data_IF_200188714560
#
_entry.id   IF_200188714560
#
_cell.length_a   1.000
_cell.length_b   1.000
_cell.length_c   1.000
_cell.angle_alpha   90.00
_cell.angle_beta   90.00
_cell.angle_gamma   90.00
#
_symmetry.space_group_name_H-M   'P 1'
#
loop_
_entity.id
_entity.type
_entity.pdbx_description
1 polymer ?
#
# COMPACT_ATOMS: atom_id res chain seq x y z
N UNK A 1 -15.68 -12.90 -70.34
CA UNK A 1 -15.54 -13.90 -68.79
C UNK A 1 -14.63 -13.18 -67.81
N UNK A 2 -15.38 -12.99 -67.20
CA UNK A 2 -15.29 -11.62 -66.12
C UNK A 2 -15.09 -12.76 -64.52
N UNK A 3 -13.53 -12.11 -63.89
CA UNK A 3 -13.48 -13.04 -62.68
C UNK A 3 -13.67 -12.06 -61.98
N UNK A 4 -14.59 -12.61 -60.62
CA UNK A 4 -14.84 -11.99 -59.62
C UNK A 4 -13.68 -12.50 -58.47
N UNK A 5 -12.60 -11.67 -57.99
CA UNK A 5 -11.79 -11.77 -56.77
C UNK A 5 -12.87 -11.49 -55.37
N UNK A 6 -13.09 -12.64 -54.69
CA UNK A 6 -13.57 -12.40 -53.39
C UNK A 6 -12.27 -11.83 -52.53
N UNK A 7 -12.46 -11.27 -51.78
CA UNK A 7 -11.58 -10.27 -50.87
C UNK A 7 -12.03 -11.02 -49.85
N UNK A 8 -11.40 -12.16 -48.74
CA UNK A 8 -11.64 -12.29 -47.60
C UNK A 8 -11.19 -10.96 -46.20
N UNK A 9 -11.81 -10.63 -45.54
CA UNK A 9 -11.55 -9.66 -44.56
C UNK A 9 -11.75 -10.64 -43.85
N UNK A 10 -10.16 -11.16 -43.26
CA UNK A 10 -10.03 -11.72 -42.29
C UNK A 10 -10.16 -10.21 -41.10
N UNK A 11 -10.80 -10.44 -40.37
CA UNK A 11 -11.87 -10.04 -39.18
C UNK A 11 -11.04 -10.69 -37.39
N UNK A 12 -9.83 -9.78 -37.46
CA UNK A 12 -8.63 -10.78 -36.17
C UNK A 12 -9.39 -10.21 -34.91
N UNK A 13 -9.47 -11.29 -34.36
CA UNK A 13 -10.75 -11.19 -33.23
C UNK A 13 -9.17 -10.42 -32.21
N UNK A 14 -9.05 -9.71 -31.83
CA UNK A 14 -8.50 -8.49 -31.15
C UNK A 14 -8.82 -8.87 -29.87
N UNK A 15 -8.68 -9.96 -29.33
CA UNK A 15 -8.93 -10.33 -27.55
C UNK A 15 -8.24 -8.94 -26.58
N UNK A 16 -9.03 -8.31 -26.51
CA UNK A 16 -8.96 -6.74 -25.90
C UNK A 16 -8.35 -7.94 -24.52
N UNK A 17 -6.72 -7.69 -24.21
CA UNK A 17 -6.08 -8.47 -23.02
C UNK A 17 -6.72 -7.31 -21.45
N UNK A 18 -7.42 -7.99 -20.77
CA UNK A 18 -7.87 -7.29 -19.65
C UNK A 18 -6.69 -6.43 -19.20
N UNK A 19 -7.04 -5.78 -18.92
CA UNK A 19 -5.67 -4.91 -17.74
C UNK A 19 -5.10 -5.89 -16.59
N UNK A 20 -4.10 -6.33 -16.53
CA UNK A 20 -3.52 -6.85 -15.69
C UNK A 20 -3.76 -6.24 -14.17
N UNK A 21 -4.01 -6.17 -13.07
CA UNK A 21 -4.07 -5.57 -12.13
C UNK A 21 -2.91 -5.42 -11.70
N UNK A 22 -2.40 -3.68 -11.12
CA UNK A 22 -1.04 -3.89 -10.69
C UNK A 22 -0.69 -3.97 -9.39
N UNK A 23 0.61 -4.10 -9.42
CA UNK A 23 0.98 -4.69 -7.72
C UNK A 23 0.91 -3.10 -7.27
N UNK A 24 0.49 -2.83 -5.90
CA UNK A 24 0.22 -2.27 -5.04
C UNK A 24 1.77 -2.36 -3.88
N UNK A 25 2.23 -0.94 -4.10
CA UNK A 25 3.19 -0.97 -2.73
C UNK A 25 3.13 0.46 -1.55
N UNK A 26 2.65 0.46 -0.64
CA UNK A 26 2.22 1.40 0.41
C UNK A 26 3.72 1.12 1.58
N UNK A 27 4.21 2.45 1.32
CA UNK A 27 5.67 2.96 2.31
C UNK A 27 4.44 3.76 3.34
N UNK A 28 4.48 3.66 4.56
CA UNK A 28 4.52 4.45 5.53
C UNK A 28 6.00 5.06 6.40
N UNK A 29 6.01 5.88 6.31
CA UNK A 29 7.45 6.30 7.22
C UNK A 29 6.85 6.53 8.66
N UNK A 30 7.34 5.90 9.69
CA UNK A 30 6.50 6.66 11.30
C UNK A 30 7.52 7.22 11.83
N UNK A 31 6.61 8.58 12.36
CA UNK A 31 7.24 9.78 12.82
C UNK A 31 8.02 10.62 12.32
N UNK A 32 7.88 10.63 10.78
CA UNK A 32 8.30 11.54 9.83
C UNK A 32 8.12 12.48 9.71
N UNK A 33 8.75 13.80 9.71
CA UNK A 33 8.53 14.66 9.73
C UNK A 33 8.62 15.09 8.15
N UNK A 34 7.58 16.37 7.81
CA UNK A 34 7.82 17.10 6.18
C UNK A 34 9.49 17.60 6.16
N UNK A 35 10.31 17.65 6.93
CA UNK A 35 11.47 18.29 7.01
C UNK A 35 12.09 17.29 6.69
N UNK A 36 12.13 16.06 6.88
CA UNK A 36 12.79 14.96 6.97
C UNK A 36 13.26 13.85 5.54
N UNK A 37 12.47 14.58 4.47
CA UNK A 37 12.37 14.31 3.67
C UNK A 37 12.87 15.24 2.28
N UNK A 38 14.01 14.88 1.45
CA UNK A 38 14.91 16.06 0.54
C UNK A 38 14.13 16.47 -0.37
N UNK A 39 13.13 15.94 -1.20
CA UNK A 39 12.17 16.02 -1.85
C UNK A 39 10.92 17.41 -1.33
N UNK A 40 10.93 17.75 0.04
CA UNK A 40 10.37 18.46 0.43
C UNK A 40 11.38 19.52 1.10
N UNK A 41 12.40 19.84 0.87
CA UNK A 41 13.66 20.94 1.52
C UNK A 41 14.35 20.00 2.53
N UNK A 42 14.60 19.42 3.15
CA UNK A 42 15.58 18.46 3.92
C UNK A 42 16.55 19.47 3.86
N UNK A 43 17.26 19.96 4.70
CA UNK A 43 18.47 20.29 4.62
C UNK A 43 19.59 19.11 5.08
N UNK A 44 19.66 18.38 6.41
CA UNK A 44 20.31 17.85 6.74
C UNK A 44 19.77 16.33 6.53
N UNK A 45 18.92 15.98 5.60
CA UNK A 45 18.55 14.72 5.24
C UNK A 45 18.68 14.26 3.74
N UNK A 46 19.45 13.25 3.50
CA UNK A 46 19.34 13.13 2.04
C UNK A 46 18.69 11.58 1.86
N UNK A 47 17.64 11.96 0.93
CA UNK A 47 16.27 10.55 0.24
C UNK A 47 16.59 10.25 -0.83
N UNK A 48 18.06 10.01 -1.72
CA UNK A 48 17.86 10.21 -2.92
C UNK A 48 16.84 9.11 -3.78
N UNK A 49 16.34 8.53 -2.98
CA UNK A 49 15.28 7.58 -3.85
C UNK A 49 13.77 7.99 -3.84
N UNK A 50 13.53 8.48 -2.60
CA UNK A 50 12.49 8.63 -2.38
C UNK A 50 11.89 10.15 -3.22
N UNK A 51 13.36 11.07 -3.39
CA UNK A 51 13.35 11.98 -4.42
C UNK A 51 13.36 11.79 -6.06
N UNK A 52 13.89 10.53 -5.93
CA UNK A 52 14.10 10.16 -7.55
C UNK A 52 12.33 9.97 -8.03
N UNK A 53 11.51 8.90 -6.90
CA UNK A 53 10.25 8.93 -6.94
C UNK A 53 9.51 9.85 -7.06
N UNK A 54 9.36 10.68 -6.36
CA UNK A 54 9.01 12.20 -6.47
C UNK A 54 9.32 13.20 -7.83
N UNK A 55 10.57 12.78 -8.62
CA UNK A 55 10.24 13.22 -10.07
C UNK A 55 9.76 12.74 -10.72
N UNK A 56 9.40 11.22 -10.33
CA UNK A 56 8.89 10.25 -11.50
C UNK A 56 7.36 10.13 -11.36
N UNK A 57 6.82 10.36 -10.46
CA UNK A 57 5.16 10.38 -10.06
C UNK A 57 5.03 11.38 -9.29
N UNK A 58 3.74 11.45 -8.81
CA UNK A 58 2.97 13.19 -7.92
C UNK A 58 3.39 12.98 -6.67
N UNK A 59 3.61 14.27 -6.89
CA UNK A 59 4.54 14.97 -5.02
C UNK A 59 3.12 15.84 -4.90
N UNK A 60 2.64 15.52 -3.55
CA UNK A 60 1.74 16.05 -3.27
C UNK A 60 2.15 17.56 -1.65
N UNK A 61 2.14 18.60 -2.40
CA UNK A 61 2.32 19.70 -1.42
C UNK A 61 2.10 20.09 -0.29
N UNK A 62 0.34 19.53 -0.17
CA UNK A 62 -0.30 19.75 0.85
C UNK A 62 -0.85 18.80 0.91
N UNK A 63 -0.61 17.49 1.83
CA UNK A 63 -1.06 16.46 2.10
C UNK A 63 -0.94 16.39 3.61
N UNK A 64 -2.18 16.44 4.67
CA UNK A 64 -2.58 16.69 5.97
C UNK A 64 -3.61 15.29 6.47
N UNK A 65 -2.97 14.56 7.35
CA UNK A 65 -3.71 13.67 8.64
C UNK A 65 -4.89 14.28 9.31
N UNK A 66 -5.80 13.44 9.04
CA UNK A 66 -7.29 13.90 10.25
C UNK A 66 -6.74 14.04 11.82
N UNK A 67 -5.96 12.96 11.78
CA UNK A 67 -4.95 13.53 13.25
C UNK A 67 -3.40 13.02 13.55
N UNK A 68 -2.68 13.18 14.37
CA UNK A 68 -1.49 13.36 14.55
C UNK A 68 -1.25 11.75 14.96
N UNK A 69 -2.08 11.14 15.75
CA UNK A 69 -1.36 9.76 16.65
C UNK A 69 -1.24 8.85 16.09
N UNK A 70 -0.58 7.36 16.16
CA UNK A 70 -0.37 6.92 15.19
C UNK A 70 -1.51 5.98 14.85
N UNK A 71 -1.78 5.06 15.71
CA UNK A 71 -3.18 4.13 16.34
C UNK A 71 -4.36 4.65 15.38
N UNK A 72 -4.90 6.03 15.52
CA UNK A 72 -6.25 6.66 14.94
C UNK A 72 -5.55 6.98 13.18
N UNK A 73 -4.47 7.61 13.10
CA UNK A 73 -3.85 7.87 11.68
C UNK A 73 -3.94 6.36 10.67
N UNK A 74 -3.38 5.25 11.41
CA UNK A 74 -3.78 4.05 10.85
C UNK A 74 -4.78 3.50 10.41
N UNK A 75 -6.05 3.47 11.40
CA UNK A 75 -6.90 3.21 11.55
C UNK A 75 -7.82 4.25 10.14
N UNK A 76 -7.17 5.37 9.86
CA UNK A 76 -7.83 6.16 8.93
C UNK A 76 -7.23 5.85 7.00
N UNK A 77 -5.77 5.30 7.16
CA UNK A 77 -5.47 5.08 6.12
C UNK A 77 -6.01 3.36 5.58
N UNK A 78 -6.02 2.64 6.26
CA UNK A 78 -6.92 1.26 6.05
C UNK A 78 -7.96 1.29 5.89
N UNK A 79 -8.69 2.09 6.69
CA UNK A 79 -10.45 1.94 6.16
C UNK A 79 -10.66 3.21 5.52
N UNK A 80 -10.13 4.14 5.09
CA UNK A 80 -10.70 5.46 4.14
C UNK A 80 -11.55 6.42 5.33
N UNK A 81 -11.62 6.01 6.53
CA UNK A 81 -12.85 6.52 7.24
C UNK A 81 -12.02 7.66 8.19
N UNK A 82 -12.98 8.76 8.45
CA UNK A 82 -12.33 9.32 9.39
C UNK A 82 -12.51 9.08 11.17
N UNK A 83 -11.97 9.27 11.88
CA UNK A 83 -12.40 8.48 13.38
C UNK A 83 -13.20 8.38 13.89
N UNK A 84 -14.70 9.61 13.39
CA UNK A 84 -15.79 9.56 14.42
C UNK A 84 -16.41 8.33 13.53
N UNK A 85 -16.47 7.67 12.35
CA UNK A 85 -16.88 6.96 11.64
C UNK A 85 -16.37 5.52 12.15
N UNK A 86 -14.83 5.46 12.36
CA UNK A 86 -14.73 4.13 12.47
C UNK A 86 -14.17 3.91 14.11
N UNK A 87 -14.35 4.99 15.09
CA UNK A 87 -14.47 4.64 16.74
C UNK A 87 -13.39 4.75 17.20
N UNK A 88 -12.01 4.80 16.36
CA UNK A 88 -10.81 4.41 17.10
C UNK A 88 -10.15 6.33 17.32
N UNK A 89 -10.51 6.54 17.87
CA UNK A 89 -10.23 8.12 18.26
C UNK A 89 -9.00 8.25 19.31
N UNK A 90 -8.81 7.47 20.07
CA UNK A 90 -7.45 7.69 21.11
C UNK A 90 -6.17 6.58 20.29
N UNK A 91 -4.94 6.95 20.69
CA UNK A 91 -4.06 6.15 20.87
C UNK A 91 -4.24 4.57 21.79
N UNK A 92 -3.84 3.31 21.10
CA UNK A 92 -4.12 2.03 21.22
C UNK A 92 -5.58 2.07 21.24
N UNK A 93 -6.86 2.62 20.62
CA UNK A 93 -7.90 2.24 20.70
C UNK A 93 -8.25 1.23 19.59
N UNK A 94 -9.54 0.71 19.67
CA UNK A 94 -9.97 -0.10 18.70
C UNK A 94 -10.64 1.03 17.69
N UNK A 95 -11.09 -0.09 16.15
CA UNK A 95 -12.11 0.61 15.62
C UNK A 95 -13.61 -0.29 16.04
N UNK A 96 -14.57 -0.03 15.45
CA UNK A 96 -16.19 -0.36 15.67
C UNK A 96 -15.96 -1.79 15.20
N UNK A 97 -16.53 -3.40 15.92
CA UNK A 97 -16.60 -3.92 15.11
C UNK A 97 -17.07 -4.61 13.49
N UNK A 98 -18.08 -3.50 13.21
CA UNK A 98 -18.40 -3.99 11.49
C UNK A 98 -17.80 -3.01 10.83
N UNK A 99 -15.99 -2.28 10.90
CA UNK A 99 -15.41 -1.98 10.18
C UNK A 99 -14.89 -3.16 9.39
N UNK A 100 -14.29 -2.25 8.04
CA UNK A 100 -13.76 -3.13 6.90
C UNK A 100 -12.57 -2.10 6.54
N UNK A 101 -11.85 -3.16 6.35
CA UNK A 101 -10.38 -2.33 6.16
C UNK A 101 -9.88 -2.73 4.50
N UNK A 102 -8.56 -2.24 4.29
CA UNK A 102 -7.71 -2.13 2.76
C UNK A 102 -8.15 -3.78 2.70
N UNK A 103 -7.32 -4.86 3.27
CA UNK A 103 -7.21 -5.67 3.08
C UNK A 103 -8.64 -6.91 3.08
N UNK A 104 -9.74 -6.60 3.56
CA UNK A 104 -10.77 -7.02 3.47
C UNK A 104 -11.29 -6.87 2.13
N UNK A 105 -11.26 -5.41 1.29
CA UNK A 105 -11.58 -5.00 0.09
C UNK A 105 -10.98 -5.53 -0.61
N UNK A 106 -9.71 -5.39 -0.64
CA UNK A 106 -8.19 -6.08 -1.76
C UNK A 106 -8.36 -7.29 -1.59
N UNK A 107 -9.11 -7.84 -0.75
CA UNK A 107 -8.69 -9.33 -0.78
C UNK A 107 -9.82 -9.91 -1.65
N UNK A 108 -11.07 -9.42 -1.85
CA UNK A 108 -12.32 -9.71 -2.50
C UNK A 108 -12.01 -9.44 -4.17
N UNK A 109 -10.73 -8.66 -3.90
CA UNK A 109 -10.49 -8.23 -5.31
C UNK A 109 -9.57 -9.03 -5.95
N UNK A 110 -9.13 -10.13 -4.95
CA UNK A 110 -8.17 -11.24 -5.30
C UNK A 110 -6.76 -10.99 -5.48
N UNK A 111 -6.18 -10.07 -4.54
CA UNK A 111 -5.10 -9.17 -4.20
C UNK A 111 -4.86 -10.27 -2.69
N UNK A 112 -3.54 -10.44 -2.74
CA UNK A 112 -2.75 -10.81 -1.72
C UNK A 112 -2.27 -9.85 -0.91
N UNK A 113 -2.39 -10.15 0.39
CA UNK A 113 -2.43 -8.57 1.49
C UNK A 113 -1.63 -8.44 2.24
N UNK A 114 -0.67 -8.25 2.35
CA UNK A 114 0.40 -7.95 3.10
C UNK A 114 0.80 -6.74 4.19
N UNK A 115 1.50 -6.52 5.28
CA UNK A 115 1.85 -5.99 6.25
C UNK A 115 3.34 -6.14 6.39
N UNK A 116 4.04 -5.43 6.24
CA UNK A 116 5.82 -5.70 6.74
C UNK A 116 5.96 -4.36 7.91
N UNK A 117 6.05 -4.69 9.25
CA UNK A 117 6.80 -3.42 10.25
C UNK A 117 5.53 -3.27 11.13
N UNK A 118 5.30 -1.86 11.72
CA UNK A 118 4.82 -1.62 12.65
C UNK A 118 3.10 -1.81 12.34
N UNK A 119 2.56 -2.47 13.35
CA UNK A 119 1.40 -2.61 12.99
C UNK A 119 0.07 -1.29 13.79
N UNK A 120 0.29 -1.62 15.14
CA UNK A 120 -0.22 -0.55 15.92
C UNK A 120 -1.92 -0.22 15.49
N UNK A 121 -2.69 -1.23 15.36
CA UNK A 121 -3.98 -1.31 14.93
C UNK A 121 -5.03 -2.14 15.42
N UNK A 122 -6.17 -2.06 15.74
CA UNK A 122 -6.99 -2.95 17.01
C UNK A 122 -8.60 -2.97 15.97
N UNK A 123 -9.09 -3.87 16.52
CA UNK A 123 -9.09 -5.20 16.51
C UNK A 123 -8.37 -6.00 15.12
N UNK A 124 -7.44 -6.62 15.27
CA UNK A 124 -6.80 -7.56 14.26
C UNK A 124 -7.46 -7.99 13.23
N UNK A 125 -9.00 -8.66 13.71
CA UNK A 125 -10.03 -9.11 13.30
C UNK A 125 -10.41 -8.43 12.28
N UNK A 126 -10.14 -6.84 12.62
CA UNK A 126 -11.06 -5.88 11.27
C UNK A 126 -9.72 -5.81 10.16
N UNK A 127 -8.60 -6.18 10.39
CA UNK A 127 -7.23 -5.63 9.47
C UNK A 127 -6.77 -7.31 9.02
N UNK A 128 -7.63 -7.86 8.16
CA UNK A 128 -6.71 -9.44 7.37
C UNK A 128 -5.53 -8.90 6.96
N UNK A 129 -4.65 -8.54 7.42
CA UNK A 129 -3.47 -8.38 6.50
C UNK A 129 -2.31 -10.11 6.67
N UNK A 130 -1.62 -10.50 5.83
CA UNK A 130 -0.90 -11.40 6.06
C UNK A 130 0.15 -10.64 6.63
N UNK A 131 1.02 -11.54 7.52
CA UNK A 131 2.59 -10.93 8.67
C UNK A 131 3.35 -11.54 7.42
N UNK A 132 4.41 -10.06 7.16
CA UNK A 132 5.00 -10.26 6.18
C UNK A 132 6.54 -9.86 6.85
N UNK A 133 7.26 -11.08 7.25
CA UNK A 133 8.32 -10.89 8.13
C UNK A 133 9.96 -9.74 7.49
N UNK A 134 10.59 -9.03 8.22
CA UNK A 134 11.29 -8.10 8.03
C UNK A 134 11.57 -7.18 8.95
N UNK A 135 10.91 -6.27 9.07
CA UNK A 135 10.27 -5.40 9.61
C UNK A 135 9.79 -5.92 11.78
N UNK A 136 10.38 -5.14 12.48
CA UNK A 136 9.66 -5.61 14.04
C UNK A 136 8.16 -4.36 13.72
N UNK A 137 7.50 -4.80 14.44
CA UNK A 137 5.79 -5.17 14.89
C UNK A 137 5.33 -3.64 15.22
N UNK A 138 6.56 -3.19 16.42
CA UNK A 138 6.39 -2.12 17.24
C UNK A 138 6.94 -1.30 17.08
N UNK A 139 6.93 0.31 17.82
CA UNK A 139 8.45 0.99 17.64
C UNK A 139 9.63 0.44 17.88
N UNK A 140 10.57 0.75 16.78
CA UNK A 140 11.83 0.05 17.02
C UNK A 140 13.00 0.30 17.72
N UNK A 141 13.58 -0.24 18.33
CA UNK A 141 15.20 0.38 19.14
C UNK A 141 15.91 0.17 17.17
N UNK A 142 16.96 1.47 17.67
CA UNK A 142 17.59 1.69 16.36
C UNK A 142 18.76 0.24 16.22
N UNK A 143 18.97 -0.79 17.19
CA UNK A 143 19.20 -1.81 16.84
C UNK A 143 18.79 -2.85 16.53
N UNK A 144 18.11 -2.68 15.42
CA UNK A 144 16.74 -3.81 15.20
C UNK A 144 17.54 -3.89 13.61
N UNK A 145 17.85 -5.33 13.55
CA UNK A 145 18.27 -5.96 12.07
C UNK A 145 16.85 -5.93 11.04
N UNK A 146 17.07 -5.17 10.46
CA UNK A 146 15.97 -5.30 9.12
C UNK A 146 16.39 -6.04 8.10
N UNK A 147 15.66 -6.83 7.55
CA UNK A 147 16.12 -7.74 6.29
C UNK A 147 14.77 -7.57 5.15
N UNK A 148 15.08 -7.33 3.91
CA UNK A 148 14.36 -7.49 2.66
C UNK A 148 14.16 -8.72 2.48
N UNK A 149 14.68 -9.62 2.95
CA UNK A 149 13.68 -11.20 2.43
C UNK A 149 12.61 -11.70 3.02
N UNK A 150 11.92 -11.50 3.47
CA UNK A 150 10.76 -11.67 4.17
C UNK A 150 9.56 -11.19 3.25
N UNK A 151 10.18 -9.52 2.96
CA UNK A 151 9.77 -8.77 1.70
C UNK A 151 9.87 -9.38 0.25
N UNK A 152 10.12 -9.62 -0.15
CA UNK A 152 10.95 -10.65 -1.53
C UNK A 152 10.38 -11.99 -1.84
N UNK A 153 10.43 -12.48 -0.60
CA UNK A 153 9.62 -13.75 -0.73
C UNK A 153 7.70 -13.55 -0.87
N UNK A 154 7.41 -12.59 -0.40
CA UNK A 154 6.40 -12.40 -0.25
C UNK A 154 5.91 -11.58 -1.69
N UNK A 155 6.47 -10.80 -2.36
CA UNK A 155 6.15 -10.21 -3.82
C UNK A 155 6.97 -11.34 -4.79
N UNK A 156 7.14 -11.98 -4.69
CA UNK A 156 7.94 -13.08 -6.04
C UNK A 156 6.97 -14.29 -5.86
N UNK A 157 6.26 -14.59 -4.78
CA UNK A 157 5.90 -15.87 -4.38
C UNK A 157 4.42 -16.50 -5.48
N UNK A 158 3.92 -15.43 -5.87
CA UNK A 158 3.38 -15.81 -6.74
C UNK A 158 3.02 -14.62 -8.16
N UNK A 159 3.53 -14.69 -9.40
CA UNK A 159 3.42 -13.53 -10.57
C UNK A 159 1.98 -13.63 -10.93
N UNK A 160 1.30 -14.57 -10.78
CA UNK A 160 0.23 -14.55 -11.30
C UNK A 160 -1.02 -13.93 -10.30
N UNK A 161 -0.95 -14.01 -9.28
CA UNK A 161 -1.45 -13.14 -8.19
C UNK A 161 -1.12 -11.54 -8.07
N UNK A 162 -1.92 -10.66 -8.06
CA UNK A 162 -1.79 -9.16 -7.53
C UNK A 162 -1.88 -9.12 -6.27
N UNK A 163 -0.47 -8.20 -5.54
CA UNK A 163 -0.21 -8.14 -4.20
C UNK A 163 -0.57 -6.69 -3.98
N UNK A 164 -0.62 -6.21 -2.61
CA UNK A 164 -0.90 -5.04 -1.97
C UNK A 164 0.24 -5.30 -0.86
N UNK A 165 1.07 -4.48 -0.65
CA UNK A 165 2.14 -5.10 0.20
C UNK A 165 2.14 -3.46 1.07
N UNK A 166 1.80 -3.58 2.20
CA UNK A 166 2.31 -2.18 3.26
C UNK A 166 3.45 -2.33 4.08
N UNK A 167 4.37 -1.12 3.98
CA UNK A 167 6.02 -1.17 4.74
C UNK A 167 5.77 -0.12 5.50
N UNK A 168 5.58 -0.97 6.90
CA UNK A 168 4.98 0.68 7.76
C UNK A 168 6.43 0.92 9.70
#
# INVERSE_FOLDING_TARGET
ISLCLLGGLAIGNGFAQTPSKPNILLIIADDCSYYDIGCFGAVNNKTPHIDALARQGIKFNSAYNSVSMSTPTRHCVYTGMYPMHHGGYANHSSVNADVKSLPTYLGNLGYRVGLAGKWHIKPLANFPFEDVPGFPKGCTSPNTDYHTKGIEKFMERDASQPFCLVLA
#
